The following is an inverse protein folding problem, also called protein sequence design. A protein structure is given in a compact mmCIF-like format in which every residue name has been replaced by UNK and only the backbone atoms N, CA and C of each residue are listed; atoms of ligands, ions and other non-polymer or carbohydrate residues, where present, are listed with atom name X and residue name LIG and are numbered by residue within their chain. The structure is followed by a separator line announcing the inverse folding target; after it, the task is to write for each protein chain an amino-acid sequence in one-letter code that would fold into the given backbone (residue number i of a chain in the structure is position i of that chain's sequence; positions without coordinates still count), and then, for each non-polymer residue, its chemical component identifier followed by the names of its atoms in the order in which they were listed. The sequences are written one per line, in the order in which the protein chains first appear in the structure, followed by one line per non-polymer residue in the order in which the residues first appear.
data_IF_382532537987
#
_entry.id   IF_382532537987
#
_cell.length_a   1.000
_cell.length_b   1.000
_cell.length_c   1.000
_cell.angle_alpha   90.00
_cell.angle_beta   90.00
_cell.angle_gamma   90.00
#
_symmetry.space_group_name_H-M   'P 1'
#
loop_
_entity.id
_entity.type
_entity.pdbx_description
1 polymer ?
#
# COMPACT_ATOMS: atom_id res chain seq x y z
N UNK A 1 31.96 12.27 -5.21
CA UNK A 1 31.28 11.39 -5.99
C UNK A 1 31.08 12.10 -7.28
N UNK A 2 31.77 11.56 -7.84
CA UNK A 2 31.93 12.27 -9.38
C UNK A 2 30.51 12.06 -10.36
N UNK A 3 29.87 12.59 -11.07
CA UNK A 3 28.92 12.71 -11.82
C UNK A 3 29.26 12.12 -12.77
N UNK A 4 28.97 11.34 -13.34
CA UNK A 4 29.41 10.55 -14.51
C UNK A 4 28.18 11.29 -15.52
N UNK A 5 29.21 11.79 -16.52
CA UNK A 5 28.34 11.91 -17.58
C UNK A 5 27.36 10.69 -18.45
N UNK A 6 27.95 9.23 -18.24
CA UNK A 6 26.90 8.61 -18.98
C UNK A 6 25.91 8.41 -17.63
N UNK A 7 25.86 8.36 -16.48
CA UNK A 7 24.61 8.88 -15.71
C UNK A 7 23.75 9.69 -16.02
N UNK A 8 24.28 11.08 -15.94
CA UNK A 8 23.46 12.26 -16.58
C UNK A 8 22.69 11.76 -17.84
N UNK A 9 23.24 11.04 -19.09
CA UNK A 9 22.98 10.93 -20.29
C UNK A 9 21.69 10.01 -19.93
N UNK A 10 21.62 8.93 -18.96
CA UNK A 10 20.49 7.84 -18.64
C UNK A 10 19.19 8.83 -17.85
N UNK A 11 19.89 9.71 -17.29
CA UNK A 11 18.40 10.63 -16.72
C UNK A 11 17.68 11.85 -17.23
N UNK A 12 17.83 11.34 -18.73
CA UNK A 12 17.51 12.70 -19.71
C UNK A 12 15.53 11.73 -19.96
N UNK A 13 14.85 12.70 -20.24
CA UNK A 13 13.09 12.17 -19.85
C UNK A 13 12.18 12.62 -19.11
N UNK A 14 11.13 12.73 -20.00
CA UNK A 14 9.56 12.74 -18.93
C UNK A 14 8.72 12.16 -18.74
N UNK A 15 8.21 12.05 -17.94
CA UNK A 15 6.82 11.15 -17.47
C UNK A 15 5.61 11.93 -17.59
N UNK A 16 4.54 11.44 -18.10
CA UNK A 16 3.47 12.15 -18.44
C UNK A 16 2.09 10.97 -18.15
N UNK A 17 1.31 11.67 -17.42
CA UNK A 17 -0.21 10.94 -16.97
C UNK A 17 -1.02 11.71 -17.47
N UNK A 18 -1.99 11.02 -18.56
CA UNK A 18 -3.21 12.41 -19.06
C UNK A 18 -2.67 12.85 -20.33
N UNK A 19 -1.15 13.08 -20.66
CA UNK A 19 -0.78 14.50 -21.55
C UNK A 19 -0.39 15.20 -20.40
N UNK A 20 -0.42 15.77 -19.40
CA UNK A 20 0.17 16.62 -17.75
C UNK A 20 1.15 15.49 -17.39
N UNK A 21 2.81 16.73 -17.45
CA UNK A 21 4.16 16.06 -16.64
C UNK A 21 3.53 16.04 -15.68
N UNK A 22 4.18 14.72 -14.78
CA UNK A 22 4.04 14.04 -13.56
C UNK A 22 4.58 15.57 -12.62
N UNK A 23 5.79 16.70 -12.94
CA UNK A 23 5.91 17.55 -11.94
C UNK A 23 4.93 18.76 -12.03
N UNK A 24 3.87 18.58 -12.69
CA UNK A 24 2.83 19.83 -12.48
C UNK A 24 1.68 19.17 -11.88
N UNK A 25 1.98 17.89 -11.82
CA UNK A 25 0.61 16.95 -11.22
C UNK A 25 1.22 17.17 -9.41
N UNK A 26 0.18 17.13 -8.31
CA UNK A 26 0.38 17.38 -6.92
C UNK A 26 0.47 15.33 -6.44
N UNK A 27 2.04 15.44 -6.46
CA UNK A 27 2.50 13.89 -6.29
C UNK A 27 1.82 13.43 -4.73
N UNK A 28 1.46 13.64 -4.07
CA UNK A 28 0.40 13.51 -3.24
C UNK A 28 -0.95 12.49 -3.65
N UNK A 29 -1.11 13.22 -3.99
CA UNK A 29 -2.61 13.09 -4.72
C UNK A 29 -2.56 11.53 -5.64
N UNK A 30 -1.55 11.93 -6.79
CA UNK A 30 -1.15 11.11 -7.66
C UNK A 30 -0.81 9.44 -7.56
N UNK A 31 -0.03 9.64 -5.97
CA UNK A 31 0.50 8.26 -5.02
C UNK A 31 -1.00 7.64 -4.33
N UNK A 32 -2.01 8.44 -3.85
CA UNK A 32 -3.15 8.41 -3.78
C UNK A 32 -4.28 7.36 -4.31
N UNK A 33 -3.38 7.67 -6.28
CA UNK A 33 -4.47 6.76 -6.68
C UNK A 33 -4.33 5.26 -6.86
N UNK A 34 -2.32 5.43 -6.72
CA UNK A 34 -1.67 4.10 -7.07
C UNK A 34 -1.41 3.41 -5.95
N UNK A 35 -1.96 2.26 -6.72
CA UNK A 35 -1.44 0.95 -5.03
C UNK A 35 -0.38 0.20 -6.05
N UNK A 36 0.44 -0.17 -4.44
CA UNK A 36 1.86 -0.73 -4.61
C UNK A 36 2.16 -2.18 -3.89
N UNK A 37 2.27 -2.97 -4.42
CA UNK A 37 2.37 -4.64 -4.34
C UNK A 37 3.73 -5.07 -4.21
N UNK A 38 4.64 -5.16 -3.17
CA UNK A 38 5.86 -5.75 -2.93
C UNK A 38 5.86 -7.21 -2.98
N UNK A 39 7.04 -7.63 -3.57
CA UNK A 39 7.37 -8.87 -3.84
C UNK A 39 7.56 -9.48 -2.05
N UNK A 40 8.76 -9.10 -1.28
CA UNK A 40 8.50 -9.04 0.00
C UNK A 40 8.03 -7.83 0.85
N UNK A 41 6.50 -7.93 1.15
CA UNK A 41 6.04 -6.92 2.11
C UNK A 41 6.92 -6.41 3.05
N UNK A 42 6.93 -5.42 4.04
CA UNK A 42 7.40 -5.10 4.79
C UNK A 42 5.91 -4.03 5.79
N UNK A 43 6.01 -5.34 6.95
CA UNK A 43 4.78 -4.88 8.01
C UNK A 43 5.47 -4.23 9.36
N UNK A 44 4.32 -2.92 9.52
CA UNK A 44 4.91 -1.99 10.87
C UNK A 44 4.93 -3.27 12.54
N UNK A 45 5.61 -3.59 13.48
CA UNK A 45 5.42 -4.08 14.18
C UNK A 45 3.68 -3.32 15.26
N UNK A 46 3.16 -3.31 15.19
CA UNK A 46 1.69 -3.08 15.27
C UNK A 46 0.58 -4.31 14.90
N UNK A 47 -0.85 -3.68 15.15
CA UNK A 47 -2.08 -4.49 14.41
C UNK A 47 -1.65 -4.54 13.33
N UNK A 48 -3.24 -6.00 12.78
CA UNK A 48 -3.06 -6.19 11.49
C UNK A 48 -3.54 -5.29 10.94
N UNK A 49 -4.93 -4.74 11.67
CA UNK A 49 -5.68 -3.71 11.59
C UNK A 49 -5.35 -2.31 10.99
N UNK A 50 -4.22 -1.90 12.10
CA UNK A 50 -3.06 -0.42 12.05
C UNK A 50 -2.85 -1.08 10.42
N UNK A 51 -1.67 -1.83 9.99
CA UNK A 51 -1.21 -1.97 8.98
C UNK A 51 -1.75 -2.25 7.65
N UNK A 52 -3.26 -2.36 7.82
CA UNK A 52 -4.14 -2.44 6.65
C UNK A 52 -4.51 -1.05 6.47
N UNK A 53 -4.96 -0.42 7.53
CA UNK A 53 -5.45 0.99 8.13
C UNK A 53 -4.37 2.50 7.52
N UNK A 54 -3.32 2.04 7.32
CA UNK A 54 -2.18 2.87 6.70
C UNK A 54 -2.49 3.27 4.95
N UNK A 55 -3.47 2.09 4.33
CA UNK A 55 -3.38 1.87 3.31
C UNK A 55 -4.57 3.41 2.80
N UNK A 56 -4.99 3.66 3.86
CA UNK A 56 -6.12 5.26 3.89
C UNK A 56 -5.67 6.29 3.90
N UNK A 57 -4.52 6.12 4.26
CA UNK A 57 -3.54 7.71 4.01
C UNK A 57 -3.76 8.23 3.12
N UNK A 58 -3.87 9.26 2.50
CA UNK A 58 -3.46 10.56 1.52
C UNK A 58 -5.17 10.25 1.04
N UNK A 59 -6.07 9.63 1.61
CA UNK A 59 -7.56 9.05 0.60
C UNK A 59 -8.61 9.69 1.43
N UNK A 60 -9.77 10.13 1.01
CA UNK A 60 -11.21 11.02 1.76
C UNK A 60 -11.36 9.63 2.83
N UNK A 61 -10.53 8.98 2.98
CA UNK A 61 -11.03 7.81 4.45
C UNK A 61 -10.10 8.27 5.28
N UNK A 62 -9.05 8.82 5.29
CA UNK A 62 -7.91 9.28 6.19
C UNK A 62 -8.35 9.65 7.61
N UNK A 63 -9.44 10.61 7.55
CA UNK A 63 -10.03 11.25 8.46
C UNK A 63 -11.58 10.89 9.01
N UNK A 64 -11.78 9.51 8.64
CA UNK A 64 -13.22 9.10 8.99
C UNK A 64 -13.13 8.47 10.53
N UNK A 65 -14.09 7.92 10.69
CA UNK A 65 -14.43 7.26 12.61
C UNK A 65 -13.71 6.13 12.15
N UNK A 66 -13.11 5.93 13.51
CA UNK A 66 -12.49 4.56 14.04
C UNK A 66 -13.96 3.36 13.22
N UNK A 67 -15.04 3.47 13.63
CA UNK A 67 -16.29 2.41 13.09
C UNK A 67 -16.17 2.78 11.68
N UNK A 68 -15.89 3.68 11.11
CA UNK A 68 -16.17 3.54 9.42
C UNK A 68 -14.48 2.61 9.04
N UNK A 69 -13.76 2.79 9.57
CA UNK A 69 -12.09 2.21 9.19
C UNK A 69 -12.35 0.73 9.48
N UNK A 70 -12.90 0.70 10.16
CA UNK A 70 -12.80 -0.97 10.62
C UNK A 70 -13.40 -1.73 9.57
N UNK A 71 -14.92 -0.85 9.32
CA UNK A 71 -15.20 -1.32 7.76
C UNK A 71 -14.69 -2.09 6.61
N UNK A 72 -14.15 -0.54 6.47
CA UNK A 72 -12.86 -0.29 4.92
C UNK A 72 -12.30 -1.44 5.41
N UNK A 73 -11.58 -1.82 6.40
CA UNK A 73 -10.47 -2.62 6.72
C UNK A 73 -11.11 -4.21 6.42
N UNK A 74 -12.42 -4.11 6.54
CA UNK A 74 -12.79 -5.53 7.09
C UNK A 74 -13.34 -6.01 5.36
N UNK A 75 -13.57 -4.93 4.58
CA UNK A 75 -13.94 -5.14 3.47
C UNK A 75 -12.77 -5.57 2.63
N UNK A 76 -11.53 -5.02 2.82
CA UNK A 76 -10.39 -5.37 2.48
C UNK A 76 -10.05 -6.61 2.12
N UNK A 77 -9.72 -6.84 3.78
CA UNK A 77 -9.27 -8.53 3.61
C UNK A 77 -10.26 -9.40 3.26
N UNK A 78 -11.49 -8.99 3.53
CA UNK A 78 -13.03 -10.30 2.36
C UNK A 78 -12.38 -10.23 0.91
N UNK A 79 -11.78 -8.81 0.28
CA UNK A 79 -12.20 -9.12 -1.10
C UNK A 79 -10.65 -9.31 -1.38
N UNK A 80 -9.68 -9.61 -0.36
CA UNK A 80 -8.24 -10.01 -0.88
C UNK A 80 -8.19 -11.48 -0.23
N UNK A 81 -9.22 -12.24 0.07
CA UNK A 81 -9.16 -13.79 0.63
C UNK A 81 -8.50 -13.41 1.88
N UNK A 82 -7.81 -12.64 2.55
CA UNK A 82 -7.41 -12.30 4.01
C UNK A 82 -7.53 -12.86 5.29
N UNK A 83 -9.34 -12.71 4.93
CA UNK A 83 -9.61 -12.63 6.36
C UNK A 83 -10.01 -14.57 6.95
N UNK A 84 -10.02 -15.56 5.84
CA UNK A 84 -9.88 -16.67 6.40
C UNK A 84 -8.36 -16.98 7.17
N UNK A 85 -7.60 -16.12 6.51
CA UNK A 85 -5.99 -16.52 7.21
C UNK A 85 -6.03 -15.85 8.26
N UNK A 86 -6.50 -14.95 8.24
CA UNK A 86 -6.38 -13.59 9.68
C UNK A 86 -7.17 -14.31 10.76
N UNK A 87 -8.22 -14.96 10.59
CA UNK A 87 -8.99 -15.58 11.54
C UNK A 87 -8.22 -17.00 12.37
N UNK A 88 -7.80 -17.74 11.53
CA UNK A 88 -6.98 -18.32 12.01
C UNK A 88 -5.50 -17.83 12.92
N UNK A 89 -5.23 -16.77 13.17
CA UNK A 89 -4.28 -16.37 14.05
C UNK A 89 -4.52 -16.38 15.27
N UNK A 90 -3.72 -16.56 16.47
CA UNK A 90 -4.18 -16.60 17.87
C UNK A 90 -3.68 -14.98 18.06
N UNK A 91 -4.66 -15.27 18.92
CA UNK A 91 -4.97 -13.87 19.68
C UNK A 91 -4.21 -13.14 19.92
N UNK A 92 -2.85 -13.09 19.84
CA UNK A 92 -1.82 -12.46 20.49
C UNK A 92 -1.94 -11.31 18.70
N UNK A 93 -2.32 -10.66 18.67
CA UNK A 93 -2.35 -10.17 17.56
C UNK A 93 -1.07 -8.76 17.20
N UNK A 94 0.25 -9.47 17.10
CA UNK A 94 1.39 -9.13 16.73
C UNK A 94 1.40 -10.05 15.57
N UNK A 95 1.56 -9.32 14.25
CA UNK A 95 2.09 -9.87 13.30
C UNK A 95 4.10 -10.31 13.50
N UNK A 96 4.44 -11.35 13.66
CA UNK A 96 5.86 -11.76 13.53
C UNK A 96 6.18 -11.26 12.12
N UNK A 97 7.22 -9.90 11.97
CA UNK A 97 8.04 -9.58 10.87
C UNK A 97 8.35 -11.03 9.40
N UNK A 98 7.88 -11.82 10.16
CA UNK A 98 8.36 -12.83 9.12
C UNK A 98 7.45 -13.86 8.75
N UNK A 99 6.30 -13.22 8.84
CA UNK A 99 4.70 -14.10 8.18
C UNK A 99 4.65 -13.92 6.79
N UNK A 100 5.26 -14.67 6.02
CA UNK A 100 5.34 -14.77 4.69
C UNK A 100 3.56 -15.37 4.09
N UNK A 101 3.02 -14.13 3.89
CA UNK A 101 1.84 -14.44 3.25
C UNK A 101 2.10 -14.47 1.37
N UNK A 102 0.94 -15.70 1.07
CA UNK A 102 1.17 -16.36 -0.16
C UNK A 102 0.10 -15.16 -0.97
N UNK A 103 1.50 -14.05 -1.42
CA UNK A 103 0.39 -12.68 -1.99
C UNK A 103 -0.35 -12.49 -3.02
N UNK A 104 -0.66 -13.55 -4.06
CA UNK A 104 -1.33 -13.96 -4.62
C UNK A 104 -2.94 -13.64 -4.50
N UNK A 105 -3.61 -13.39 -3.17
CA UNK A 105 -4.83 -13.64 -2.67
C UNK A 105 -5.24 -11.69 -3.06
N UNK A 106 -3.84 -10.93 -2.22
CA UNK A 106 -4.07 -9.52 -1.88
C UNK A 106 -3.79 -8.69 -3.38
N UNK A 107 -3.58 -9.64 -4.42
CA UNK A 107 -3.20 -8.86 -5.67
C UNK A 107 -4.56 -8.98 -6.29
N UNK A 108 -5.74 -9.49 -5.91
CA UNK A 108 -6.86 -9.39 -6.68
C UNK A 108 -7.92 -8.51 -6.04
N UNK A 109 -7.74 -7.53 -4.82
CA UNK A 109 -8.52 -6.92 -4.14
C UNK A 109 -8.31 -5.44 -3.90
N UNK A 110 -7.15 -4.92 -4.61
CA UNK A 110 -6.99 -3.71 -5.27
C UNK A 110 -6.82 -2.83 -3.66
N UNK A 111 -6.20 -3.43 -2.47
CA UNK A 111 -6.07 -2.72 -1.03
C UNK A 111 -4.54 -2.45 -1.11
N UNK A 112 -3.28 -3.67 -1.62
CA UNK A 112 -2.28 -2.16 -2.11
C UNK A 112 -2.63 -2.25 -3.21
#
# INVERSE_FOLDING_TARGET
MTDNMLTLFFRNGSITVGGQTLHEIDLKWWRSQIGLVQQEPFLFNDTIFNNIAYGLIGTKWEQSSIGKKRKLVKRACEEAFADEFIRKLPEVGLIPSQLFFEFSDLYRAGIL
#
